data_IF_307312776452
#
_entry.id   IF_307312776452
#
_cell.length_a   1.000
_cell.length_b   1.000
_cell.length_c   1.000
_cell.angle_alpha   90.00
_cell.angle_beta   90.00
_cell.angle_gamma   90.00
#
_symmetry.space_group_name_H-M   'P 1'
#
loop_
_entity.id
_entity.type
_entity.pdbx_description
1 polymer ?
#
# COMPACT_ATOMS: atom_id res chain seq x y z
N UNK A 1 20.71 -2.99 -25.03
CA UNK A 1 19.49 -2.83 -24.71
C UNK A 1 18.53 -2.59 -25.90
N UNK A 2 17.95 -3.68 -26.55
CA UNK A 2 17.46 -3.33 -27.67
C UNK A 2 15.59 -2.33 -27.28
N UNK A 3 15.11 -1.89 -28.38
CA UNK A 3 13.97 -1.06 -27.64
C UNK A 3 12.70 -1.83 -27.07
N UNK A 4 12.72 -3.10 -27.45
CA UNK A 4 11.29 -3.67 -27.10
C UNK A 4 11.54 -3.90 -25.85
N UNK A 5 12.68 -5.03 -25.64
CA UNK A 5 13.22 -4.91 -24.60
C UNK A 5 12.83 -3.38 -23.11
N UNK A 6 13.49 -2.40 -23.37
CA UNK A 6 13.37 -1.20 -22.69
C UNK A 6 11.90 -0.57 -22.60
N UNK A 7 11.21 -0.75 -23.62
CA UNK A 7 9.72 -0.33 -23.39
C UNK A 7 8.94 -1.38 -22.47
N UNK A 8 9.55 -2.58 -22.66
CA UNK A 8 8.59 -4.05 -21.49
C UNK A 8 9.34 -3.49 -20.48
N UNK A 9 10.41 -3.58 -20.26
CA UNK A 9 10.86 -3.06 -18.52
C UNK A 9 9.93 -1.93 -18.20
N UNK A 10 10.22 -1.07 -18.78
CA UNK A 10 9.42 0.47 -18.27
C UNK A 10 7.87 -0.41 -18.09
N UNK A 11 7.09 -0.92 -18.77
CA UNK A 11 6.24 -1.26 -18.54
C UNK A 11 5.83 -2.20 -17.29
N UNK A 12 6.84 -3.12 -17.22
CA UNK A 12 6.73 -3.93 -16.01
C UNK A 12 6.77 -3.68 -15.07
N UNK A 13 7.83 -2.56 -14.81
CA UNK A 13 8.18 -1.37 -13.98
C UNK A 13 7.08 -0.99 -12.89
N UNK A 14 6.18 0.12 -13.75
CA UNK A 14 5.15 0.58 -13.72
C UNK A 14 4.09 -0.33 -13.13
N UNK A 15 3.35 -1.55 -13.83
CA UNK A 15 2.28 -2.13 -14.19
C UNK A 15 2.52 -3.24 -12.82
N UNK A 16 3.58 -3.89 -13.03
CA UNK A 16 4.28 -5.12 -12.29
C UNK A 16 3.66 -6.38 -13.61
N UNK A 17 3.39 -5.91 -14.63
CA UNK A 17 2.85 -7.15 -15.99
C UNK A 17 4.02 -6.80 -17.04
N UNK A 18 3.75 -7.57 -17.68
CA UNK A 18 4.23 -8.00 -18.95
C UNK A 18 3.07 -7.15 -20.27
N UNK A 19 3.61 -6.51 -21.01
CA UNK A 19 2.58 -5.99 -21.73
C UNK A 19 2.44 -7.10 -22.88
N UNK A 20 0.86 -6.94 -23.20
CA UNK A 20 0.55 -8.06 -24.74
C UNK A 20 1.28 -7.10 -25.58
N UNK A 21 0.91 -7.94 -26.77
CA UNK A 21 1.79 -7.73 -28.13
C UNK A 21 0.96 -6.71 -28.80
N UNK A 22 -0.31 -6.29 -28.38
CA UNK A 22 -0.74 -5.43 -28.96
C UNK A 22 -0.36 -3.98 -28.43
N UNK A 23 -0.20 -3.91 -26.87
CA UNK A 23 0.03 -2.80 -25.67
C UNK A 23 1.31 -2.50 -26.25
N UNK A 24 2.39 -3.75 -26.51
CA UNK A 24 3.94 -3.40 -26.78
C UNK A 24 3.80 -2.58 -28.15
N UNK A 25 3.24 -3.06 -29.80
CA UNK A 25 2.66 -1.92 -30.45
C UNK A 25 2.55 -0.66 -30.35
N UNK A 26 1.51 -0.96 -29.69
CA UNK A 26 1.30 0.82 -29.22
C UNK A 26 2.23 1.37 -28.86
N UNK A 27 2.80 1.33 -27.95
CA UNK A 27 3.73 2.23 -27.29
C UNK A 27 5.20 2.06 -27.69
N UNK A 28 5.30 1.25 -29.01
CA UNK A 28 6.63 1.48 -29.87
C UNK A 28 6.15 2.74 -30.83
N UNK A 29 4.77 2.56 -31.69
CA UNK A 29 3.86 3.08 -31.90
C UNK A 29 4.40 5.01 -31.05
N UNK A 30 3.85 4.77 -30.35
CA UNK A 30 4.00 6.54 -29.49
C UNK A 30 5.40 7.04 -28.98
N UNK A 31 6.03 5.89 -29.16
CA UNK A 31 7.69 5.94 -28.85
C UNK A 31 7.85 6.73 -30.20
N UNK A 32 7.79 6.52 -31.72
CA UNK A 32 8.13 6.73 -32.44
C UNK A 32 7.12 8.02 -33.02
N UNK A 33 6.09 8.38 -32.69
CA UNK A 33 5.77 9.34 -32.76
C UNK A 33 6.01 10.52 -31.77
N UNK A 34 7.01 10.53 -31.11
CA UNK A 34 6.82 11.33 -29.79
C UNK A 34 8.65 11.46 -30.02
N UNK A 35 9.02 11.58 -30.86
CA UNK A 35 11.15 11.84 -31.35
C UNK A 35 11.75 10.63 -30.62
N UNK A 36 11.01 9.40 -30.73
CA UNK A 36 11.78 8.70 -30.41
C UNK A 36 12.35 8.86 -28.77
N UNK A 37 11.60 9.04 -27.79
CA UNK A 37 11.51 9.60 -26.24
C UNK A 37 11.23 8.12 -25.55
N UNK A 38 11.99 7.90 -24.71
CA UNK A 38 11.34 6.91 -24.02
C UNK A 38 10.54 7.55 -22.77
N UNK A 39 10.75 8.76 -22.44
CA UNK A 39 10.16 9.71 -21.43
C UNK A 39 8.70 10.11 -21.70
N UNK A 40 8.66 10.06 -23.10
CA UNK A 40 7.50 10.94 -23.85
C UNK A 40 6.67 8.81 -23.43
N UNK A 41 7.13 7.77 -23.71
CA UNK A 41 6.33 6.23 -23.23
C UNK A 41 5.65 6.47 -21.78
N UNK A 42 6.90 6.81 -21.11
CA UNK A 42 6.80 6.61 -19.77
C UNK A 42 5.40 8.04 -19.64
N UNK A 43 5.36 8.61 -19.27
CA UNK A 43 3.98 9.59 -19.39
C UNK A 43 2.67 9.61 -19.76
N UNK A 44 3.01 8.82 -21.10
CA UNK A 44 2.04 8.21 -21.69
C UNK A 44 1.52 7.18 -20.24
N UNK A 45 2.15 6.32 -20.44
CA UNK A 45 2.02 5.40 -18.99
C UNK A 45 0.89 5.66 -17.94
N UNK A 46 1.82 7.04 -17.12
CA UNK A 46 1.53 7.48 -16.09
C UNK A 46 0.41 8.58 -16.08
N UNK A 47 -0.49 8.90 -17.43
CA UNK A 47 -1.47 9.31 -17.32
C UNK A 47 -2.84 8.24 -17.80
N UNK A 48 -2.39 7.17 -18.20
CA UNK A 48 -2.81 5.93 -18.29
C UNK A 48 -4.16 6.54 -16.90
N UNK A 49 -5.47 5.70 -17.48
CA UNK A 49 -6.34 5.54 -16.55
C UNK A 49 -6.09 4.09 -15.72
N UNK A 50 -5.09 3.16 -16.26
CA UNK A 50 -4.67 2.28 -16.01
C UNK A 50 -4.10 2.36 -14.38
N UNK A 51 -2.91 3.34 -14.30
CA UNK A 51 -1.57 3.80 -13.43
C UNK A 51 -2.88 4.61 -12.64
N UNK A 52 -3.65 5.53 -12.88
CA UNK A 52 -4.52 6.11 -11.72
C UNK A 52 -5.13 5.27 -10.68
N UNK A 53 -5.92 4.23 -11.04
CA UNK A 53 -6.41 2.87 -11.01
C UNK A 53 -5.48 2.54 -10.01
N UNK A 54 -4.45 1.79 -10.14
CA UNK A 54 -2.86 1.39 -9.53
C UNK A 54 -2.58 2.23 -8.41
N UNK A 55 -2.73 4.00 -8.99
CA UNK A 55 -2.68 4.66 -7.79
C UNK A 55 -3.52 4.49 -6.37
N UNK A 56 -4.32 4.77 -6.93
CA UNK A 56 -6.00 4.53 -5.81
C UNK A 56 -5.48 3.50 -4.82
N UNK A 57 -5.24 2.24 -5.30
CA UNK A 57 -5.30 0.86 -5.16
C UNK A 57 -3.89 1.33 -4.03
N UNK A 58 -3.02 1.61 -4.53
CA UNK A 58 -1.46 1.39 -3.62
C UNK A 58 -1.61 2.21 -2.64
N UNK A 59 -2.07 3.96 -3.00
CA UNK A 59 -2.38 5.21 -1.45
C UNK A 59 -3.31 4.25 -0.22
N UNK A 60 -4.33 3.16 -1.46
CA UNK A 60 -5.66 3.17 -0.33
C UNK A 60 -4.96 1.88 0.56
N UNK A 61 -4.25 0.93 0.53
CA UNK A 61 -3.21 -0.02 0.52
C UNK A 61 -2.01 0.91 1.53
N UNK A 62 -1.97 1.43 1.48
CA UNK A 62 -0.76 2.53 2.83
C UNK A 62 -1.15 2.79 3.85
N UNK A 63 -2.53 3.38 3.59
CA UNK A 63 -3.29 4.00 4.33
C UNK A 63 -4.03 2.68 5.11
N UNK A 64 -4.13 1.88 5.07
CA UNK A 64 -4.61 0.61 5.98
C UNK A 64 -3.52 0.08 6.64
N UNK A 65 -2.54 0.12 5.97
CA UNK A 65 -1.32 -0.61 6.37
C UNK A 65 -0.72 0.44 7.84
N UNK A 66 -0.72 1.78 7.78
CA UNK A 66 -1.12 2.71 8.77
C UNK A 66 -1.68 2.51 9.77
N UNK A 67 -2.82 2.30 9.44
CA UNK A 67 -3.69 2.18 10.68
C UNK A 67 -3.63 1.56 11.00
N UNK A 68 -3.35 -0.06 10.70
CA UNK A 68 -3.06 -1.43 11.74
C UNK A 68 -1.50 -1.02 11.89
N UNK A 69 -0.38 -0.51 11.91
CA UNK A 69 1.07 -0.22 12.38
C UNK A 69 0.78 0.80 13.50
N UNK A 70 -0.17 2.25 13.40
CA UNK A 70 -0.18 3.11 14.52
C UNK A 70 -1.05 2.80 15.77
N UNK A 71 -2.19 1.79 15.22
CA UNK A 71 -3.42 1.40 16.24
C UNK A 71 -2.78 -0.17 16.83
N UNK A 72 -2.44 -0.96 16.33
CA UNK A 72 -2.32 -2.36 16.64
C UNK A 72 -0.88 -2.81 16.65
N UNK A 73 -0.28 -1.89 16.43
CA UNK A 73 1.14 -2.58 16.35
C UNK A 73 1.68 -3.36 15.58
N UNK A 74 1.16 -4.12 14.36
CA UNK A 74 1.69 -4.72 13.78
C UNK A 74 1.50 -4.68 11.77
N UNK A 75 2.03 -5.61 11.07
CA UNK A 75 1.10 -5.48 9.33
C UNK A 75 -0.02 -5.69 9.14
N UNK A 76 -0.84 -5.19 8.69
CA UNK A 76 -2.12 -6.48 8.03
C UNK A 76 -1.03 -7.65 7.95
N UNK A 77 -2.50 -8.78 7.80
CA UNK A 77 -2.47 -9.64 7.23
C UNK A 77 -3.12 -9.73 5.86
N UNK A 78 -3.09 -10.70 4.81
CA UNK A 78 -3.32 -10.66 3.20
C UNK A 78 -4.64 -9.98 3.42
N UNK A 79 -5.85 -11.04 3.83
CA UNK A 79 -7.32 -11.19 4.44
C UNK A 79 -7.81 -9.68 4.87
N UNK A 80 -6.79 -8.98 6.03
CA UNK A 80 -7.64 -7.97 6.47
C UNK A 80 -6.86 -6.92 5.79
N UNK A 81 -5.77 -6.89 5.18
CA UNK A 81 -5.40 -5.85 3.98
C UNK A 81 -6.35 -5.76 3.09
N UNK A 82 -7.10 -7.01 2.51
CA UNK A 82 -7.98 -6.90 1.12
C UNK A 82 -9.33 -6.49 1.46
N UNK A 83 -9.90 -7.06 2.54
CA UNK A 83 -11.04 -6.25 3.29
C UNK A 83 -11.01 -4.74 3.56
N UNK A 84 -10.00 -4.61 4.35
CA UNK A 84 -10.24 -2.91 4.40
C UNK A 84 -9.90 -1.86 3.51
N UNK A 85 -9.10 -2.28 2.50
CA UNK A 85 -8.94 -1.79 1.07
C UNK A 85 -9.92 -1.95 -0.06
N UNK A 86 -10.65 -2.94 0.48
CA UNK A 86 -11.96 -2.86 -0.36
C UNK A 86 -13.34 -1.90 0.49
N UNK A 87 -13.34 -2.15 1.03
CA UNK A 87 -14.06 -1.04 2.12
C UNK A 87 -14.31 -0.03 1.82
N UNK A 88 -12.67 1.17 1.50
CA UNK A 88 -12.56 2.38 1.59
C UNK A 88 -12.73 2.41 -0.24
N UNK A 89 -12.32 1.85 -1.12
CA UNK A 89 -12.39 1.72 -2.46
C UNK A 89 -14.32 1.85 -2.66
N UNK A 90 -14.80 0.71 -2.17
CA UNK A 90 -16.22 1.04 -2.33
C UNK A 90 -17.16 2.41 -1.64
N UNK A 91 -16.24 2.70 -0.75
CA UNK A 91 -17.00 4.15 -0.21
C UNK A 91 -17.75 3.73 0.86
N UNK A 92 -17.84 2.05 1.27
CA UNK A 92 -18.35 1.63 2.70
C UNK A 92 -17.94 1.91 3.45
N UNK A 93 -17.32 2.00 4.19
CA UNK A 93 -15.94 2.91 5.23
C UNK A 93 -15.38 3.93 4.98
N UNK A 94 -15.43 4.83 5.80
CA UNK A 94 -14.16 6.09 5.75
C UNK A 94 -13.29 5.21 6.41
N UNK A 95 -11.52 6.39 6.31
CA UNK A 95 -10.69 5.61 7.30
C UNK A 95 -10.93 6.58 9.07
N UNK A 96 -11.47 7.24 9.07
CA UNK A 96 -12.10 7.65 10.27
C UNK A 96 -12.90 6.15 11.31
N UNK A 97 -13.90 5.40 10.31
CA UNK A 97 -14.78 4.45 10.56
C UNK A 97 -13.83 2.95 10.98
N UNK A 98 -12.70 2.61 10.09
CA UNK A 98 -11.76 1.85 10.39
C UNK A 98 -11.08 1.61 11.43
N UNK A 99 -10.62 3.32 12.28
CA UNK A 99 -9.51 3.85 12.76
C UNK A 99 -10.35 3.74 14.07
N UNK A 100 -11.59 3.52 14.41
CA UNK A 100 -12.51 3.55 15.31
C UNK A 100 -12.86 1.60 15.61
N UNK A 101 -13.13 1.62 14.65
CA UNK A 101 -13.34 -0.20 14.67
C UNK A 101 -12.20 -0.93 15.16
N UNK A 102 -10.73 -0.33 14.67
CA UNK A 102 -9.57 -0.68 15.46
C UNK A 102 -9.13 -0.61 16.70
N UNK A 103 -9.62 0.51 17.30
CA UNK A 103 -9.76 1.35 18.60
C UNK A 103 -10.94 0.70 19.72
N UNK A 104 -11.71 -0.20 19.12
CA UNK A 104 -12.65 -1.24 20.26
C UNK A 104 -12.66 -2.30 19.85
N UNK A 105 -11.62 -2.66 19.16
CA UNK A 105 -11.69 -4.46 19.03
C UNK A 105 -10.95 -5.03 20.25
N UNK A 106 -10.64 -6.50 20.56
CA UNK A 106 -10.60 -6.82 21.32
C UNK A 106 -9.19 -7.25 21.30
N UNK A 107 -8.38 -6.98 20.03
CA UNK A 107 -7.04 -7.18 19.87
C UNK A 107 -6.14 -5.40 20.51
N UNK A 108 -7.04 -4.38 20.40
CA UNK A 108 -6.34 -3.51 20.67
C UNK A 108 -6.96 -3.36 22.54
N UNK A 109 -7.87 -3.62 22.76
CA UNK A 109 -7.85 -4.01 23.89
C UNK A 109 -6.25 -4.85 25.02
N UNK A 110 -6.72 -6.11 24.31
CA UNK A 110 -5.79 -6.49 24.77
C UNK A 110 -4.23 -6.46 24.58
N UNK A 111 -3.85 -5.50 23.71
CA UNK A 111 -2.77 -4.64 23.78
C UNK A 111 -2.59 -3.98 24.68
N UNK A 112 -3.76 -2.97 25.23
CA UNK A 112 -3.59 -1.63 26.18
C UNK A 112 -2.84 -2.68 27.42
N UNK A 113 -3.99 -3.60 27.56
CA UNK A 113 -3.84 -4.62 28.68
C UNK A 113 -2.78 -5.61 28.82
N UNK A 114 -1.82 -6.09 27.99
CA UNK A 114 -0.52 -6.43 28.51
C UNK A 114 0.17 -5.50 28.39
N UNK A 115 0.31 -3.84 28.02
CA UNK A 115 1.14 -3.07 27.91
C UNK A 115 1.17 -2.36 28.98
N UNK A 116 0.08 -1.84 29.66
CA UNK A 116 -0.15 -1.75 31.23
C UNK A 116 0.07 -2.50 32.39
N UNK A 117 0.49 -4.29 32.24
CA UNK A 117 1.16 -5.28 33.03
C UNK A 117 2.60 -5.10 32.81
N UNK A 118 2.96 -4.93 31.91
CA UNK A 118 4.41 -4.63 31.67
C UNK A 118 5.21 -3.85 32.02
N UNK A 119 4.65 -2.24 32.48
CA UNK A 119 4.38 -1.26 32.96
C UNK A 119 4.79 -1.32 34.47
N UNK A 120 3.61 -1.91 34.87
CA UNK A 120 3.17 -2.39 36.56
C UNK A 120 4.31 -3.35 37.14
N UNK A 121 4.83 -3.99 36.16
CA UNK A 121 6.09 -5.38 36.31
C UNK A 121 7.28 -4.44 36.68
N UNK A 122 7.65 -3.27 35.89
CA UNK A 122 8.85 -2.86 35.40
C UNK A 122 8.82 -1.79 36.86
N UNK A 123 7.74 -1.07 36.91
CA UNK A 123 7.83 0.03 38.54
C UNK A 123 7.73 -0.65 39.61
N UNK A 124 7.70 -2.18 39.92
CA UNK A 124 7.91 -3.33 41.00
C UNK A 124 9.30 -3.05 41.01
N UNK A 125 9.92 -4.21 40.31
CA UNK A 125 11.17 -4.25 39.87
C UNK A 125 12.03 -3.06 40.53
N UNK A 126 11.78 -1.81 39.88
CA UNK A 126 12.43 -0.68 40.19
C UNK A 126 12.61 -0.85 41.50
N UNK A 127 11.33 -0.53 42.16
CA UNK A 127 11.29 -0.53 43.56
C UNK A 127 11.71 -1.43 44.84
N UNK A 128 12.46 -2.44 44.33
CA UNK A 128 12.49 -3.45 44.91
C UNK A 128 14.15 -3.48 45.17
N UNK A 129 14.66 -2.84 43.82
CA UNK A 129 16.50 -2.53 44.01
C UNK A 129 16.51 -1.24 44.66
N UNK A 130 15.88 -0.56 45.31
CA UNK A 130 16.03 -0.03 46.44
C UNK A 130 15.94 0.01 47.82
N UNK A 131 15.71 -1.59 48.33
CA UNK A 131 15.32 -2.47 49.81
C UNK A 131 16.47 -2.66 50.07
#
# INVERSE_FOLDING_TARGET
MDLKSQITNLYEIIFKEIPDPDTLKSLILHYNQNNNSIHAVENYLRSSEKFKKLSIELETELKVAELYYNILERMPDEEGMNFYKNQLLENNKSLKSIEDEFKNSDEYKSKISNENKFRSNELMDSLDIFK
#
